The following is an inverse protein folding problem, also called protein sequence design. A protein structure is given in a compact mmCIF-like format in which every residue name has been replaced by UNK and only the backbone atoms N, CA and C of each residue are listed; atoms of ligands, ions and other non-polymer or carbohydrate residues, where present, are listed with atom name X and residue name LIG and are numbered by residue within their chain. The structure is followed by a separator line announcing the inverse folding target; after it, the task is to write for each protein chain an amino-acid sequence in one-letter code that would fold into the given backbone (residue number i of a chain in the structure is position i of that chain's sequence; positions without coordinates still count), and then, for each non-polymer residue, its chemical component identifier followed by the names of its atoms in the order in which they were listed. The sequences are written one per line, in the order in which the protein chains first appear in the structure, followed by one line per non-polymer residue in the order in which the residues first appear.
data_IF_366750589246
#
_entry.id   IF_366750589246
#
_cell.length_a   1.000
_cell.length_b   1.000
_cell.length_c   1.000
_cell.angle_alpha   90.00
_cell.angle_beta   90.00
_cell.angle_gamma   90.00
#
_symmetry.space_group_name_H-M   'P 1'
#
loop_
_entity.id
_entity.type
_entity.pdbx_description
1 polymer ?
#
# COMPACT_ATOMS: atom_id res chain seq x y z
N UNK A 1 7.56 -10.07 0.34
CA UNK A 1 8.65 -10.49 0.93
C UNK A 1 8.78 -11.72 0.48
N UNK A 2 10.05 -12.85 0.74
CA UNK A 2 10.03 -14.18 0.29
C UNK A 2 8.79 -14.99 0.79
N UNK A 3 7.75 -15.51 0.39
CA UNK A 3 6.73 -16.30 0.77
C UNK A 3 6.09 -15.80 1.44
N UNK A 4 5.65 -14.13 1.45
CA UNK A 4 4.33 -13.20 2.05
C UNK A 4 4.01 -11.97 0.73
N UNK A 5 2.92 -11.96 0.45
CA UNK A 5 2.42 -11.12 -0.33
C UNK A 5 2.02 -9.73 0.39
N UNK A 6 2.57 -8.53 0.15
CA UNK A 6 2.20 -7.46 0.48
C UNK A 6 0.89 -7.02 0.73
N UNK A 7 -0.66 -7.46 0.10
CA UNK A 7 -1.16 -7.57 -0.29
C UNK A 7 -1.93 -8.30 1.30
N UNK A 8 -1.64 -9.45 1.58
CA UNK A 8 -2.01 -10.58 2.49
C UNK A 8 -2.27 -9.88 3.62
N UNK A 9 -0.41 -9.21 3.81
CA UNK A 9 -0.24 -8.79 4.88
C UNK A 9 -0.94 -7.40 5.51
N UNK A 10 -1.40 -6.68 4.33
CA UNK A 10 -2.11 -5.40 4.90
C UNK A 10 -3.50 -5.87 5.32
N UNK A 11 -4.35 -6.76 4.59
CA UNK A 11 -5.58 -7.03 5.27
C UNK A 11 -5.20 -7.49 6.29
N UNK A 12 -4.22 -8.53 6.59
CA UNK A 12 -4.52 -8.93 8.43
C UNK A 12 -3.88 -7.45 9.40
N UNK A 13 -3.54 -6.86 8.72
CA UNK A 13 -3.15 -5.54 9.85
C UNK A 13 -4.42 -5.00 9.96
N UNK A 14 -4.99 -4.74 8.72
CA UNK A 14 -6.46 -3.84 8.97
C UNK A 14 -7.65 -4.48 9.71
N UNK A 15 -7.29 -5.43 10.05
CA UNK A 15 -8.03 -6.65 10.79
C UNK A 15 -7.76 -6.34 12.16
N UNK A 16 -6.45 -5.81 12.32
CA UNK A 16 -5.90 -5.48 14.19
C UNK A 16 -6.50 -4.26 14.10
N UNK A 17 -6.02 -3.14 13.03
CA UNK A 17 -5.99 -1.72 13.37
C UNK A 17 -6.43 -1.30 11.81
N UNK A 18 -7.96 -1.20 11.66
CA UNK A 18 -9.05 -0.65 10.67
C UNK A 18 -8.69 0.71 10.08
N UNK A 19 -8.04 1.97 11.17
CA UNK A 19 -7.60 3.15 10.86
C UNK A 19 -6.64 3.23 10.51
N UNK A 20 -5.61 2.27 10.80
CA UNK A 20 -3.83 2.48 10.24
C UNK A 20 -3.92 2.78 8.67
N UNK A 21 -3.28 3.76 8.07
CA UNK A 21 -3.58 4.02 6.57
C UNK A 21 -1.97 3.25 6.05
N UNK A 22 -2.35 2.81 5.33
CA UNK A 22 -1.68 1.69 4.19
C UNK A 22 -0.98 2.48 3.04
N UNK A 23 0.29 2.14 3.01
CA UNK A 23 0.88 2.57 1.41
C UNK A 23 1.38 1.15 0.56
N UNK A 24 0.89 0.99 -0.49
CA UNK A 24 1.49 -0.22 -0.92
C UNK A 24 2.38 -0.23 -1.98
N UNK A 25 3.60 -0.13 -1.92
CA UNK A 25 4.35 -0.02 -2.96
C UNK A 25 5.16 -1.81 -3.92
N UNK A 26 4.47 -1.50 -5.22
CA UNK A 26 4.29 -2.40 -5.98
C UNK A 26 5.39 -2.87 -6.75
N UNK A 27 6.38 -3.77 -7.16
CA UNK A 27 7.39 -4.08 -8.14
C UNK A 27 7.10 -4.87 -9.84
N UNK A 28 7.78 -4.58 -10.62
CA UNK A 28 7.06 -5.63 -12.03
C UNK A 28 6.80 -7.50 -11.36
N UNK A 29 5.62 -7.56 -11.68
CA UNK A 29 5.13 -8.90 -11.55
C UNK A 29 4.09 -8.98 -10.28
N UNK A 30 4.10 -7.96 -9.59
CA UNK A 30 3.53 -8.04 -8.28
C UNK A 30 2.03 -8.38 -8.65
N UNK A 31 1.06 -9.24 -8.14
CA UNK A 31 0.00 -10.16 -8.23
C UNK A 31 -1.71 -9.24 -8.09
N UNK A 32 -1.17 -8.36 -7.28
CA UNK A 32 -2.23 -7.08 -7.56
C UNK A 32 -2.34 -5.77 -8.39
N UNK A 33 -3.28 -5.32 -8.58
CA UNK A 33 -3.29 -4.01 -9.26
C UNK A 33 -3.87 -2.81 -8.17
N UNK A 34 -4.00 -2.16 -8.82
CA UNK A 34 -4.39 -0.48 -7.27
C UNK A 34 -6.10 -0.66 -7.61
N UNK A 35 -6.43 -1.63 -8.67
CA UNK A 35 -8.12 -1.66 -7.79
C UNK A 35 -8.44 -2.38 -6.59
N UNK A 36 -7.76 -3.72 -6.93
CA UNK A 36 -7.85 -4.62 -6.04
C UNK A 36 -7.13 -4.08 -4.42
N UNK A 37 -6.07 -3.85 -4.10
CA UNK A 37 -5.45 -3.05 -3.41
C UNK A 37 -6.83 -1.68 -2.61
N UNK A 38 -7.18 -0.76 -3.40
CA UNK A 38 -8.58 -0.07 -2.56
C UNK A 38 -9.32 -1.21 -2.02
N UNK A 39 -10.00 -1.82 -2.18
CA UNK A 39 -10.94 -3.07 -2.23
C UNK A 39 -10.15 -3.56 -0.59
N UNK A 40 -8.65 -3.82 -0.31
CA UNK A 40 -8.42 -4.22 0.78
C UNK A 40 -8.68 -3.00 1.62
N UNK A 41 -8.76 -1.81 1.62
CA UNK A 41 -8.38 -0.54 2.46
C UNK A 41 -7.40 -0.45 2.52
N UNK A 42 -6.46 -0.31 1.22
CA UNK A 42 -4.92 0.25 1.29
C UNK A 42 -5.34 1.74 0.59
N UNK A 43 -4.62 2.68 1.21
CA UNK A 43 -4.83 4.25 0.70
C UNK A 43 -4.42 4.61 -0.39
N UNK A 44 -3.11 4.20 -0.34
CA UNK A 44 -2.30 4.29 -1.46
C UNK A 44 -1.75 3.07 -1.96
N UNK A 45 -1.62 3.34 -3.65
CA UNK A 45 -0.60 2.43 -4.30
C UNK A 45 0.00 2.69 -4.83
N UNK A 46 1.60 2.70 -4.98
CA UNK A 46 2.57 3.51 -5.44
C UNK A 46 3.52 2.35 -6.51
N UNK A 47 3.46 2.12 -7.68
CA UNK A 47 4.61 1.59 -8.37
C UNK A 47 6.27 2.32 -8.14
N UNK A 48 6.73 0.57 -8.30
CA UNK A 48 8.08 0.82 -8.50
C UNK A 48 8.46 0.64 -9.72
N UNK A 49 9.86 1.40 -10.40
CA UNK A 49 10.88 2.34 -9.35
C UNK A 49 9.88 3.43 -8.91
N UNK A 50 10.18 3.79 -7.61
CA UNK A 50 9.17 5.09 -7.13
C UNK A 50 10.79 6.14 -6.60
N UNK A 51 10.40 6.91 -6.97
CA UNK A 51 11.44 8.33 -6.43
C UNK A 51 11.18 8.84 -4.56
N UNK A 52 11.70 9.18 -3.99
CA UNK A 52 11.67 9.80 -2.60
C UNK A 52 10.55 10.89 -2.74
N UNK A 53 10.39 12.07 -3.49
CA UNK A 53 9.54 12.87 -3.59
C UNK A 53 8.10 12.22 -4.02
N UNK A 54 7.78 11.36 -4.68
CA UNK A 54 6.45 10.43 -4.70
C UNK A 54 6.00 9.62 -3.56
N UNK A 55 7.27 9.26 -2.65
CA UNK A 55 6.84 8.69 -1.28
C UNK A 55 6.22 9.69 -0.45
N UNK A 56 7.34 10.69 -0.48
CA UNK A 56 6.77 12.13 0.51
C UNK A 56 5.32 12.55 0.44
N UNK A 57 4.74 12.38 -0.63
CA UNK A 57 3.53 13.17 -1.49
C UNK A 57 2.65 12.46 -1.03
N UNK A 58 2.51 11.08 -0.89
CA UNK A 58 1.75 9.78 -0.41
C UNK A 58 1.74 10.19 1.22
N UNK A 59 2.47 10.24 1.80
CA UNK A 59 3.03 9.92 3.32
C UNK A 59 2.47 11.42 3.98
N UNK A 60 2.51 12.69 3.57
CA UNK A 60 1.81 14.09 3.56
C UNK A 60 0.56 14.01 3.37
N UNK A 61 -0.45 13.24 2.08
CA UNK A 61 -1.43 13.03 1.87
C UNK A 61 -2.50 12.14 2.61
N UNK A 62 -2.09 11.14 3.48
CA UNK A 62 -2.42 10.34 4.63
C UNK A 62 -2.11 10.70 6.03
N UNK A 63 -1.52 11.80 6.30
CA UNK A 63 -1.28 12.67 7.65
C UNK A 63 -1.95 14.12 7.68
N UNK A 64 -2.26 14.50 6.82
CA UNK A 64 -2.84 16.09 6.50
C UNK A 64 -4.07 15.78 6.32
N UNK A 65 -4.75 14.97 5.94
CA UNK A 65 -6.02 14.42 5.68
C UNK A 65 -7.09 13.92 6.79
#
# INVERSE_FOLDING_TARGET
MPNLCGNELASEILKIAPKLPIILCTGFGDAIGEEQAARIGIKKYLRKPLNSAQLVSAIQELLTG
#
